data_IF_817269296110
#
_entry.id   IF_817269296110
#
_cell.length_a   1.000
_cell.length_b   1.000
_cell.length_c   1.000
_cell.angle_alpha   90.00
_cell.angle_beta   90.00
_cell.angle_gamma   90.00
#
_symmetry.space_group_name_H-M   'P 1'
#
loop_
_entity.id
_entity.type
_entity.pdbx_description
1 polymer ?
#
# COMPACT_ATOMS: atom_id res chain seq x y z
N UNK A 1 5.58 1.04 24.57
CA UNK A 1 4.71 -0.01 24.20
C UNK A 1 5.91 -0.95 24.03
N UNK A 2 6.67 -2.37 24.49
CA UNK A 2 7.60 -2.83 24.40
C UNK A 2 6.55 -4.55 23.98
N UNK A 3 6.56 -4.73 22.63
CA UNK A 3 6.12 -5.94 22.62
C UNK A 3 6.84 -5.77 21.05
N UNK A 4 6.95 -7.17 20.93
CA UNK A 4 7.84 -7.60 19.54
C UNK A 4 7.22 -7.24 18.38
N UNK A 5 7.71 -6.56 17.75
CA UNK A 5 7.28 -6.71 15.99
C UNK A 5 6.18 -7.55 15.83
N UNK A 6 5.52 -6.95 15.52
CA UNK A 6 4.50 -8.50 15.14
C UNK A 6 3.98 -8.37 13.09
N UNK A 7 4.69 -7.05 13.04
CA UNK A 7 4.14 -6.42 11.13
C UNK A 7 5.96 -5.97 10.58
N UNK A 8 5.92 -6.64 9.36
CA UNK A 8 7.21 -6.31 9.04
C UNK A 8 7.25 -5.64 7.60
N UNK A 9 7.81 -4.88 7.27
CA UNK A 9 7.41 -3.75 5.58
C UNK A 9 8.67 -2.95 5.01
N UNK A 10 8.89 -3.56 3.75
CA UNK A 10 10.02 -2.63 3.46
C UNK A 10 9.50 -1.24 2.39
N UNK A 11 10.10 -0.78 2.67
CA UNK A 11 9.47 0.39 2.46
C UNK A 11 10.84 1.59 1.39
N UNK A 12 10.04 1.66 -0.08
CA UNK A 12 11.50 2.15 -0.72
C UNK A 12 10.67 3.39 -1.19
N UNK A 13 11.56 4.25 -1.37
CA UNK A 13 10.73 5.49 -2.37
C UNK A 13 11.63 5.16 -4.02
N UNK A 14 10.90 4.84 -4.73
CA UNK A 14 10.78 4.96 -6.18
C UNK A 14 10.77 6.54 -6.80
N UNK A 15 9.57 7.26 -6.72
CA UNK A 15 10.01 9.02 -7.36
C UNK A 15 8.95 9.61 -6.33
N UNK A 16 9.65 10.64 -6.83
CA UNK A 16 8.71 12.26 -5.69
C UNK A 16 8.37 13.43 -6.92
N UNK A 17 7.58 13.65 -7.33
CA UNK A 17 7.06 15.07 -7.66
C UNK A 17 6.16 16.07 -6.72
N UNK A 18 6.12 16.70 -6.71
CA UNK A 18 4.71 17.90 -6.26
C UNK A 18 4.20 18.08 -4.84
N UNK A 19 5.48 17.85 -4.19
CA UNK A 19 4.85 16.80 -2.57
C UNK A 19 4.29 15.65 -2.12
N UNK A 20 4.42 15.11 -3.28
CA UNK A 20 3.89 13.07 -3.48
C UNK A 20 5.04 12.33 -3.73
N UNK A 21 5.02 11.25 -2.77
CA UNK A 21 6.14 10.14 -3.29
C UNK A 21 5.41 8.98 -3.60
N UNK A 22 5.75 8.16 -4.13
CA UNK A 22 5.12 7.11 -5.03
C UNK A 22 6.40 5.90 -4.28
N UNK A 23 5.91 5.44 -3.19
CA UNK A 23 6.52 4.07 -2.47
C UNK A 23 6.55 2.78 -3.45
N UNK A 24 7.25 1.82 -3.22
CA UNK A 24 7.35 0.18 -3.36
C UNK A 24 7.19 0.12 -2.08
N UNK A 25 5.97 -0.74 -1.59
CA UNK A 25 6.35 -1.43 0.12
C UNK A 25 5.86 -3.10 -0.66
N UNK A 26 6.96 -3.48 0.58
CA UNK A 26 7.22 -5.16 0.61
C UNK A 26 6.85 -5.69 2.21
N UNK A 27 5.42 -6.25 2.08
CA UNK A 27 4.93 -6.44 3.45
C UNK A 27 6.01 -8.31 3.36
N UNK A 28 6.44 -8.32 4.14
CA UNK A 28 6.80 -9.57 5.31
C UNK A 28 5.95 -10.30 5.95
N UNK A 29 4.91 -9.52 6.15
CA UNK A 29 3.30 -9.92 7.17
C UNK A 29 2.16 -9.54 6.44
N UNK A 30 0.86 -10.12 6.94
CA UNK A 30 -0.35 -9.83 6.02
C UNK A 30 -0.98 -9.35 7.31
N UNK A 31 -0.73 -8.19 8.19
CA UNK A 31 -1.80 -7.73 9.21
C UNK A 31 -2.67 -6.71 8.00
N UNK A 32 -3.62 -6.72 8.99
CA UNK A 32 -5.11 -5.62 8.71
C UNK A 32 -4.39 -4.29 8.82
N UNK A 33 -4.84 -3.84 7.49
CA UNK A 33 -4.23 -2.56 7.41
C UNK A 33 -2.70 -1.78 7.67
N UNK A 34 -1.71 -2.56 7.67
CA UNK A 34 -0.31 -2.78 7.97
C UNK A 34 0.47 -1.75 7.08
N UNK A 35 -0.16 -1.75 5.70
CA UNK A 35 0.81 -0.92 5.00
C UNK A 35 0.25 0.82 5.31
N UNK A 36 -0.96 0.73 5.61
CA UNK A 36 -1.68 1.83 5.37
C UNK A 36 -1.02 2.66 7.11
N UNK A 37 -1.03 1.80 8.09
CA UNK A 37 -0.75 2.30 9.19
C UNK A 37 0.97 2.33 9.43
N UNK A 38 2.17 1.14 8.88
CA UNK A 38 3.34 1.44 8.20
C UNK A 38 3.62 3.16 8.15
N UNK A 39 3.25 3.38 6.77
CA UNK A 39 3.09 4.28 6.03
C UNK A 39 2.76 5.95 7.05
N UNK A 40 1.45 5.75 7.47
CA UNK A 40 1.40 6.88 8.64
C UNK A 40 2.12 6.88 9.27
N UNK A 41 3.19 5.91 10.23
CA UNK A 41 3.45 5.83 11.21
C UNK A 41 4.99 6.52 11.03
N UNK A 42 5.52 6.51 9.50
CA UNK A 42 6.63 7.25 8.96
C UNK A 42 6.11 8.64 8.84
N UNK A 43 5.00 8.87 9.12
CA UNK A 43 5.22 10.84 8.61
C UNK A 43 4.76 10.62 7.43
N UNK A 44 4.40 9.68 6.71
CA UNK A 44 4.07 9.78 5.03
C UNK A 44 2.53 9.04 4.94
N UNK A 45 1.52 9.44 5.05
CA UNK A 45 0.43 8.95 5.03
C UNK A 45 0.15 8.75 3.72
N UNK A 46 -0.94 7.73 3.33
CA UNK A 46 -1.10 7.47 1.81
C UNK A 46 -2.46 8.51 1.22
N UNK A 47 -2.24 8.82 0.32
CA UNK A 47 -3.66 9.84 -0.57
C UNK A 47 -4.64 8.58 -0.80
N UNK A 48 -5.86 9.31 -0.22
CA UNK A 48 -7.20 8.84 -0.07
C UNK A 48 -7.48 7.88 1.17
N UNK A 49 -6.91 8.12 1.69
CA UNK A 49 -6.54 6.82 2.98
C UNK A 49 -7.95 7.54 3.63
N UNK A 50 -9.09 6.67 4.45
CA UNK A 50 -9.96 7.47 5.39
C UNK A 50 -9.95 6.64 6.73
N UNK A 51 -9.17 6.12 7.13
CA UNK A 51 -8.73 5.95 8.23
C UNK A 51 -7.72 6.45 8.98
N UNK A 52 -6.61 6.45 8.57
CA UNK A 52 -5.12 7.54 9.26
C UNK A 52 -4.78 8.48 7.84
N UNK A 53 -4.64 9.71 8.64
CA UNK A 53 -4.26 10.06 10.12
C UNK A 53 -5.53 9.74 10.78
N UNK A 54 -6.67 10.04 10.59
CA UNK A 54 -7.83 10.65 11.10
C UNK A 54 -8.76 10.20 10.45
N UNK A 55 -9.67 9.03 11.09
CA UNK A 55 -11.01 8.63 10.21
C UNK A 55 -12.03 9.72 9.70
N UNK A 56 -11.92 9.49 8.40
CA UNK A 56 -12.70 10.56 8.02
C UNK A 56 -14.70 10.01 7.76
N UNK A 57 -14.93 9.21 8.35
CA UNK A 57 -16.53 8.56 8.32
C UNK A 57 -17.14 8.78 7.03
N UNK A 58 -16.53 8.45 6.14
CA UNK A 58 -16.60 8.48 4.67
C UNK A 58 -17.32 7.20 4.60
N UNK A 59 -18.84 7.14 3.62
CA UNK A 59 -19.34 6.17 3.33
C UNK A 59 -18.82 5.29 2.61
N UNK A 60 -18.87 4.03 2.84
CA UNK A 60 -18.01 2.31 2.52
C UNK A 60 -18.13 2.85 0.65
N UNK A 61 -19.03 3.32 0.30
CA UNK A 61 -19.44 3.43 -1.43
C UNK A 61 -19.10 4.92 -1.69
N UNK A 62 -18.47 5.57 -1.05
CA UNK A 62 -17.79 7.01 -1.69
C UNK A 62 -16.92 6.75 -2.20
N UNK A 63 -16.08 6.49 -3.53
CA UNK A 63 -15.53 6.42 -3.99
C UNK A 63 -14.80 7.49 -4.91
N UNK A 64 -15.09 8.51 -4.37
CA UNK A 64 -14.77 10.48 -4.66
C UNK A 64 -12.96 11.00 -4.45
N UNK A 65 -12.48 9.86 -3.56
CA UNK A 65 -11.09 10.14 -3.20
C UNK A 65 -10.18 8.35 -3.10
N UNK A 66 -10.28 7.60 -3.96
CA UNK A 66 -9.67 6.18 -3.53
C UNK A 66 -8.85 6.19 -3.09
N UNK A 67 -8.27 5.13 -2.02
CA UNK A 67 -7.03 5.36 -1.27
C UNK A 67 -5.95 4.32 -2.63
N UNK A 68 -4.98 5.43 -2.81
CA UNK A 68 -3.90 5.50 -3.42
C UNK A 68 -2.91 4.33 -3.57
N UNK A 69 -3.62 3.00 -3.15
CA UNK A 69 -2.58 1.85 -2.53
C UNK A 69 -2.67 0.78 -3.67
N UNK A 70 -1.85 0.19 -4.44
CA UNK A 70 -2.42 -0.83 -5.65
C UNK A 70 -1.64 -2.25 -5.32
N UNK A 71 -2.22 -3.56 -4.87
CA UNK A 71 -1.26 -4.40 -4.95
C UNK A 71 -0.66 -4.41 -6.18
N UNK A 72 0.91 -3.97 -6.76
CA UNK A 72 1.28 -4.28 -7.69
C UNK A 72 1.46 -5.63 -8.56
N UNK A 73 1.58 -6.19 -7.65
CA UNK A 73 2.61 -7.67 -8.19
C UNK A 73 2.02 -8.66 -7.35
N UNK A 74 2.44 -9.71 -7.51
CA UNK A 74 1.90 -11.06 -6.84
C UNK A 74 3.20 -12.15 -7.01
N UNK A 75 3.81 -12.50 -6.38
CA UNK A 75 4.95 -13.80 -6.93
C UNK A 75 5.11 -15.27 -5.94
N UNK A 76 4.69 -16.31 -6.48
CA UNK A 76 5.22 -17.21 -5.54
C UNK A 76 5.25 -18.50 -6.40
N UNK A 77 5.32 -19.85 -5.59
CA UNK A 77 5.84 -20.98 -6.08
C UNK A 77 4.16 -21.93 -6.47
N UNK A 78 4.01 -21.97 -7.78
CA UNK A 78 3.03 -22.58 -8.10
C UNK A 78 2.69 -24.25 -7.03
N UNK A 79 2.04 -24.40 -6.33
CA UNK A 79 1.81 -25.94 -5.55
C UNK A 79 1.83 -26.70 -6.23
N UNK A 80 1.33 -26.55 -7.84
CA UNK A 80 1.34 -27.58 -8.66
C UNK A 80 2.28 -27.93 -9.89
N UNK A 81 2.52 -26.85 -10.57
CA UNK A 81 3.48 -26.25 -11.38
C UNK A 81 5.45 -27.21 -11.10
N UNK A 82 5.14 -26.52 -9.34
CA UNK A 82 6.58 -26.01 -8.90
C UNK A 82 7.29 -24.70 -9.77
N UNK A 83 6.69 -24.28 -10.84
CA UNK A 83 6.88 -22.93 -10.99
C UNK A 83 7.13 -21.59 -10.40
N UNK A 84 7.75 -20.91 -10.53
CA UNK A 84 7.83 -19.24 -9.89
C UNK A 84 6.90 -18.74 -10.91
N UNK A 85 5.69 -18.45 -10.49
CA UNK A 85 4.44 -17.52 -10.82
C UNK A 85 4.46 -15.73 -10.60
N UNK A 86 4.38 -14.97 -11.40
CA UNK A 86 4.86 -13.59 -11.11
C UNK A 86 3.25 -13.30 -11.77
N UNK A 87 2.52 -12.34 -10.84
CA UNK A 87 1.61 -11.42 -11.60
C UNK A 87 1.73 -10.71 -11.74
N UNK A 88 1.18 -9.31 -12.70
CA UNK A 88 1.50 -7.47 -12.18
C UNK A 88 0.00 -7.23 -12.32
N UNK A 89 -0.02 -6.45 -11.66
CA UNK A 89 -1.87 -5.47 -12.23
C UNK A 89 -1.37 -4.84 -13.05
N UNK A 90 -2.77 -4.63 -13.72
CA UNK A 90 -2.79 -3.33 -14.99
C UNK A 90 -3.47 -2.17 -14.53
N UNK A 91 -3.71 -1.76 -13.33
CA UNK A 91 -4.19 -0.80 -12.69
C UNK A 91 -2.92 0.44 -12.30
N UNK A 92 -3.25 1.52 -12.41
CA UNK A 92 -2.48 2.71 -11.96
C UNK A 92 -2.79 3.38 -10.44
N UNK A 93 -2.27 4.06 -10.41
CA UNK A 93 -2.00 5.03 -9.15
C UNK A 93 -2.81 6.30 -10.10
N UNK A 94 -4.27 6.26 -9.60
CA UNK A 94 -4.86 7.21 -9.95
C UNK A 94 -4.26 9.07 -10.20
N UNK A 95 -3.96 9.09 -8.91
CA UNK A 95 -2.74 10.28 -8.53
C UNK A 95 -1.70 10.59 -9.08
N UNK A 96 -1.20 9.47 -9.36
CA UNK A 96 0.11 9.49 -9.99
C UNK A 96 0.50 9.23 -11.14
N UNK A 97 -0.46 9.08 -11.94
CA UNK A 97 -0.68 9.34 -13.52
C UNK A 97 -1.63 10.46 -14.13
N UNK A 98 -2.11 11.02 -13.41
CA UNK A 98 -3.41 12.34 -13.88
C UNK A 98 -1.76 13.45 -13.91
N UNK A 99 -1.20 14.01 -15.23
CA UNK A 99 -0.83 15.19 -15.26
C UNK A 99 -1.27 16.22 -15.27
#
# INVERSE_FOLDING_TARGET
MTGEPNAHTVVELVDHREGIGRYRLTPSTGRTHQLRLHMNSLGIPILGDDLYPTATGRAVDDFTAPLQLLASAIEFIDPISKVVRRFETRRSLERWVQN
#
